data_IF_105580030522
#
_entry.id   IF_105580030522
#
_cell.length_a   1.000
_cell.length_b   1.000
_cell.length_c   1.000
_cell.angle_alpha   90.00
_cell.angle_beta   90.00
_cell.angle_gamma   90.00
#
_symmetry.space_group_name_H-M   'P 1'
#
loop_
_entity.id
_entity.type
_entity.pdbx_description
1 polymer ?
#
# COMPACT_ATOMS: atom_id res chain seq x y z
N UNK A 1 -6.26 2.93 -37.54
CA UNK A 1 -7.03 4.12 -36.42
C UNK A 1 -5.86 3.98 -35.18
N UNK A 2 -6.16 5.53 -35.26
CA UNK A 2 -5.15 6.31 -34.21
C UNK A 2 -5.85 5.78 -32.87
N UNK A 3 -6.95 5.56 -32.45
CA UNK A 3 -7.83 5.28 -31.03
C UNK A 3 -7.62 4.27 -30.77
N UNK A 4 -7.71 3.12 -31.61
CA UNK A 4 -7.22 1.96 -31.42
C UNK A 4 -5.48 1.52 -30.64
N UNK A 5 -4.85 2.21 -31.70
CA UNK A 5 -3.49 2.29 -31.31
C UNK A 5 -3.02 2.70 -29.68
N UNK A 6 -3.89 3.91 -29.68
CA UNK A 6 -3.87 4.12 -28.34
C UNK A 6 -4.32 3.71 -27.23
N UNK A 7 -5.96 3.05 -27.64
CA UNK A 7 -6.32 2.21 -26.57
C UNK A 7 -5.34 1.15 -26.16
N UNK A 8 -4.73 0.02 -26.84
CA UNK A 8 -3.95 -0.84 -26.77
C UNK A 8 -2.55 -0.33 -26.54
N UNK A 9 -2.00 0.93 -26.24
CA UNK A 9 -0.72 1.22 -25.71
C UNK A 9 -0.60 1.59 -24.26
N UNK A 10 -1.57 1.06 -23.09
CA UNK A 10 -1.53 0.99 -21.95
C UNK A 10 -2.99 -0.17 -21.58
N UNK A 11 -2.87 -0.39 -20.09
CA UNK A 11 -3.90 -1.42 -19.80
C UNK A 11 -4.36 -0.78 -18.37
N UNK A 12 -5.42 -1.60 -17.68
CA UNK A 12 -6.38 -1.06 -16.54
C UNK A 12 -5.22 -1.38 -15.50
N UNK A 13 -4.96 -0.16 -14.84
CA UNK A 13 -3.92 0.00 -13.52
C UNK A 13 -2.32 0.55 -14.06
N UNK A 14 -2.17 0.98 -15.39
CA UNK A 14 -1.22 2.11 -15.67
C UNK A 14 -0.97 3.07 -15.52
N UNK A 15 -0.26 3.77 -15.16
CA UNK A 15 0.06 5.27 -14.73
C UNK A 15 0.16 5.92 -16.21
N UNK A 16 -0.31 6.83 -17.01
CA UNK A 16 -0.11 7.31 -18.08
C UNK A 16 0.12 8.73 -17.93
N UNK A 17 0.93 9.29 -18.73
CA UNK A 17 0.98 10.78 -18.64
C UNK A 17 0.30 10.86 -20.46
N UNK A 18 -0.62 12.34 -19.85
CA UNK A 18 -1.08 12.58 -20.99
C UNK A 18 -1.81 13.92 -21.41
N UNK A 19 -0.63 14.59 -22.62
CA UNK A 19 -0.84 15.67 -23.06
C UNK A 19 -1.77 15.58 -24.13
N UNK A 20 -2.19 17.08 -24.39
CA UNK A 20 -3.46 17.66 -25.39
C UNK A 20 -3.79 19.29 -25.25
N UNK A 21 -5.00 19.45 -25.72
CA UNK A 21 -5.39 20.57 -25.57
C UNK A 21 -6.73 20.75 -24.97
N UNK A 22 -6.78 21.37 -23.95
CA UNK A 22 -7.56 21.76 -23.11
C UNK A 22 -9.04 22.07 -23.84
N UNK A 23 -10.25 22.04 -24.14
CA UNK A 23 -11.25 22.53 -24.62
C UNK A 23 -12.49 22.49 -23.34
N UNK A 24 -13.91 23.35 -23.42
CA UNK A 24 -14.63 23.14 -22.99
C UNK A 24 -15.70 22.53 -23.74
N UNK A 25 -16.60 21.26 -22.77
CA UNK A 25 -17.83 20.87 -23.59
C UNK A 25 -18.71 20.72 -22.51
N UNK A 26 -20.21 21.22 -22.70
CA UNK A 26 -21.31 21.25 -21.65
C UNK A 26 -20.80 21.67 -19.96
N UNK A 27 -20.00 22.83 -20.07
CA UNK A 27 -19.13 23.83 -18.81
C UNK A 27 -17.84 22.77 -18.32
N UNK A 28 -17.57 21.32 -18.67
CA UNK A 28 -16.45 20.77 -18.29
C UNK A 28 -15.50 20.68 -19.31
N UNK A 29 -14.24 20.78 -18.44
CA UNK A 29 -12.61 20.75 -18.98
C UNK A 29 -13.01 19.21 -20.00
N UNK A 30 -12.61 19.32 -20.68
CA UNK A 30 -11.93 18.28 -21.63
C UNK A 30 -10.76 18.20 -22.13
N UNK A 31 -9.50 17.21 -21.82
CA UNK A 31 -8.26 17.64 -22.67
C UNK A 31 -8.54 16.41 -24.32
N UNK A 32 -8.28 17.42 -25.23
CA UNK A 32 -8.33 16.69 -26.48
C UNK A 32 -7.13 16.48 -27.01
N UNK A 33 -6.69 15.15 -27.70
CA UNK A 33 -5.82 14.05 -28.09
C UNK A 33 -5.76 14.08 -29.52
N UNK A 34 -5.15 14.95 -30.31
CA UNK A 34 -5.60 14.41 -31.94
C UNK A 34 -3.94 14.47 -31.70
N UNK A 35 -3.82 13.33 -33.27
CA UNK A 35 -2.47 12.86 -33.85
C UNK A 35 -1.89 14.15 -34.02
N UNK A 36 -0.37 14.32 -33.76
CA UNK A 36 0.10 15.24 -33.68
C UNK A 36 0.03 16.42 -32.77
N UNK A 37 -0.78 16.60 -32.08
CA UNK A 37 -1.23 17.65 -31.07
C UNK A 37 -1.68 16.96 -29.58
N UNK A 38 -1.50 16.05 -29.25
CA UNK A 38 -1.02 15.17 -28.37
C UNK A 38 -0.38 13.78 -27.90
N UNK A 39 -0.37 13.15 -26.90
CA UNK A 39 -0.25 11.96 -26.51
C UNK A 39 -0.74 11.84 -25.08
N UNK A 40 -0.76 10.26 -25.49
CA UNK A 40 -0.64 9.72 -23.88
C UNK A 40 0.19 8.55 -24.43
N UNK A 41 1.32 8.66 -22.86
CA UNK A 41 2.19 7.40 -22.97
C UNK A 41 1.90 6.78 -21.65
N UNK A 42 2.74 5.82 -21.35
CA UNK A 42 3.07 5.20 -20.01
C UNK A 42 4.06 5.96 -19.62
N UNK A 43 3.83 6.22 -18.06
CA UNK A 43 4.95 6.92 -17.05
C UNK A 43 5.24 6.36 -16.18
N UNK A 44 6.96 6.43 -15.78
CA UNK A 44 7.23 5.84 -14.58
C UNK A 44 7.78 6.90 -13.59
N UNK A 45 7.48 8.36 -14.17
CA UNK A 45 7.86 9.34 -13.18
C UNK A 45 6.29 10.19 -12.58
N UNK A 46 5.92 8.94 -11.72
CA UNK A 46 4.66 9.52 -10.88
C UNK A 46 4.70 9.53 -9.40
N UNK A 47 3.95 10.13 -8.25
CA UNK A 47 4.26 9.60 -7.01
C UNK A 47 2.89 8.95 -6.69
N UNK A 48 3.23 7.49 -5.87
CA UNK A 48 1.70 7.25 -6.05
C UNK A 48 1.08 7.49 -4.94
N UNK A 49 1.10 8.23 -4.29
CA UNK A 49 0.44 9.48 -3.36
C UNK A 49 -0.61 10.31 -4.25
N UNK A 50 -0.53 10.54 -5.18
CA UNK A 50 -1.30 11.45 -5.97
C UNK A 50 -2.52 10.95 -6.59
N UNK A 51 -2.34 9.05 -6.72
CA UNK A 51 -3.37 8.60 -7.29
C UNK A 51 -4.18 7.52 -6.01
N UNK A 52 -3.70 7.43 -4.58
CA UNK A 52 -3.67 6.68 -3.35
C UNK A 52 -3.98 7.77 -2.75
N UNK A 53 -5.07 7.42 -1.45
CA UNK A 53 -4.87 7.85 -0.43
C UNK A 53 -3.23 7.54 0.34
N UNK A 54 -2.98 8.12 1.39
CA UNK A 54 -1.76 8.03 2.34
C UNK A 54 -2.37 7.66 3.67
N UNK A 55 -1.66 6.82 4.72
CA UNK A 55 -1.71 6.99 6.01
C UNK A 55 -1.74 8.11 6.82
N UNK A 56 -2.54 8.89 7.47
CA UNK A 56 -2.11 9.70 7.90
C UNK A 56 -1.02 9.91 9.31
N UNK A 57 -0.65 8.68 9.76
CA UNK A 57 -0.11 7.71 10.52
C UNK A 57 1.40 8.19 10.14
N UNK A 58 2.25 8.30 11.32
CA UNK A 58 3.87 8.35 10.96
C UNK A 58 4.06 6.72 10.75
N UNK A 59 4.44 6.30 9.68
CA UNK A 59 4.56 4.85 9.23
C UNK A 59 5.78 4.33 9.93
N UNK A 60 6.99 4.89 10.25
CA UNK A 60 8.47 5.24 10.93
C UNK A 60 8.26 4.68 12.53
N UNK A 61 7.32 5.34 13.27
CA UNK A 61 7.06 4.69 14.73
C UNK A 61 5.60 3.53 14.20
N UNK A 62 5.11 3.22 13.56
CA UNK A 62 4.06 2.21 13.31
C UNK A 62 5.61 1.21 13.27
N UNK A 63 6.31 1.05 12.30
CA UNK A 63 6.59 0.17 12.05
C UNK A 63 7.99 -0.15 13.04
N UNK A 64 8.46 0.63 14.24
CA UNK A 64 9.12 0.64 15.63
C UNK A 64 8.14 0.08 16.64
N UNK A 65 6.99 0.15 16.66
CA UNK A 65 5.88 -0.36 17.20
C UNK A 65 5.57 -1.97 16.73
N UNK A 66 5.66 -2.33 15.76
CA UNK A 66 5.70 -3.85 15.11
C UNK A 66 6.67 -4.22 15.50
N UNK A 67 8.61 -4.25 15.40
CA UNK A 67 9.09 -4.67 15.68
C UNK A 67 9.80 -4.47 17.13
N UNK A 68 8.93 -3.66 18.07
CA UNK A 68 8.92 -3.93 19.69
C UNK A 68 8.58 -5.40 20.21
N UNK A 69 6.74 -5.33 18.92
CA UNK A 69 6.01 -6.67 18.93
C UNK A 69 7.13 -7.86 19.02
N UNK A 70 7.65 -7.58 17.95
CA UNK A 70 8.82 -8.79 17.24
C UNK A 70 9.99 -9.26 18.17
N UNK A 71 10.59 -7.80 18.61
CA UNK A 71 11.56 -8.09 20.13
C UNK A 71 10.44 -8.97 21.18
N UNK A 72 9.61 -8.44 21.49
CA UNK A 72 8.79 -8.81 22.83
C UNK A 72 8.89 -10.60 22.77
N UNK A 73 8.90 -11.30 21.69
CA UNK A 73 8.31 -12.46 21.29
C UNK A 73 9.39 -13.73 22.33
N UNK A 74 9.25 -14.38 22.95
CA UNK A 74 10.01 -14.82 23.79
C UNK A 74 10.45 -16.47 22.87
N UNK A 75 9.48 -17.27 22.17
CA UNK A 75 9.90 -18.50 21.68
C UNK A 75 10.60 -18.09 20.63
N UNK A 76 12.10 -18.30 20.78
CA UNK A 76 13.44 -18.14 19.23
C UNK A 76 12.89 -18.62 17.83
N UNK A 77 11.95 -19.71 17.72
CA UNK A 77 11.25 -19.90 16.54
C UNK A 77 10.78 -18.97 16.16
N UNK A 78 9.63 -18.73 16.41
CA UNK A 78 8.88 -17.47 16.11
C UNK A 78 9.55 -16.09 15.74
N UNK A 79 10.09 -15.81 17.18
CA UNK A 79 11.05 -14.67 16.78
C UNK A 79 11.72 -14.92 15.38
N UNK A 80 12.42 -15.90 15.47
CA UNK A 80 13.53 -15.80 14.25
C UNK A 80 12.77 -15.89 13.16
N UNK A 81 11.63 -16.39 12.70
CA UNK A 81 10.57 -16.19 11.78
C UNK A 81 9.98 -15.04 11.26
N UNK A 82 9.84 -14.31 12.41
CA UNK A 82 9.04 -12.98 11.96
C UNK A 82 10.20 -11.75 11.50
N UNK A 83 11.32 -12.72 12.38
CA UNK A 83 12.67 -11.59 12.15
C UNK A 83 13.31 -11.60 10.50
N UNK A 84 13.30 -12.40 10.25
CA UNK A 84 12.82 -13.02 8.75
C UNK A 84 11.98 -12.47 7.48
N UNK A 85 11.31 -11.82 7.87
CA UNK A 85 10.14 -11.01 7.31
C UNK A 85 10.61 -9.26 7.77
N UNK A 86 10.35 -8.94 8.98
CA UNK A 86 10.43 -8.04 9.73
C UNK A 86 11.86 -6.74 9.71
N UNK A 87 12.95 -7.80 9.22
CA UNK A 87 14.54 -7.48 9.47
C UNK A 87 15.12 -7.24 7.89
N UNK A 88 14.48 -8.36 7.04
CA UNK A 88 14.62 -7.93 5.25
C UNK A 88 14.31 -6.71 5.27
N UNK A 89 14.91 -5.83 4.09
CA UNK A 89 14.69 -4.57 3.92
C UNK A 89 13.96 -4.66 2.84
N UNK A 90 14.26 -5.62 1.65
CA UNK A 90 13.28 -5.74 0.99
C UNK A 90 11.64 -5.56 0.66
N UNK A 91 11.87 -6.91 1.94
CA UNK A 91 10.09 -7.08 2.21
C UNK A 91 9.61 -6.00 2.96
N UNK A 92 10.19 -5.20 4.07
CA UNK A 92 9.98 -4.33 4.93
C UNK A 92 10.31 -2.93 3.83
N UNK A 93 10.15 -2.29 3.05
CA UNK A 93 10.38 -1.77 1.82
C UNK A 93 8.79 -1.70 1.27
N UNK A 94 8.28 -2.84 0.45
CA UNK A 94 6.81 -3.07 0.23
C UNK A 94 5.96 -3.09 1.08
N UNK A 95 5.93 -3.80 2.29
CA UNK A 95 5.15 -4.03 3.56
C UNK A 95 4.91 -2.91 3.70
N UNK A 96 5.58 -1.66 4.25
CA UNK A 96 5.65 -0.42 4.60
C UNK A 96 4.56 0.31 3.18
N UNK A 97 4.46 -0.03 2.27
CA UNK A 97 4.21 0.75 1.00
C UNK A 97 2.64 -0.07 0.69
N UNK A 98 2.75 -1.49 0.79
CA UNK A 98 1.22 -2.28 0.74
C UNK A 98 -0.08 -1.17 0.99
N UNK A 99 -0.97 -1.70 0.27
CA UNK A 99 -2.52 -1.42 0.95
C UNK A 99 -2.52 -2.47 1.78
N UNK A 100 -3.71 -2.72 2.72
CA UNK A 100 -4.59 -3.78 3.30
C UNK A 100 -5.45 -3.89 2.44
N UNK A 101 -6.05 -3.60 1.84
CA UNK A 101 -7.12 -3.61 1.25
C UNK A 101 -7.34 -2.77 -0.24
N UNK A 102 -8.02 -3.61 -0.97
CA UNK A 102 -8.32 -3.11 -2.46
C UNK A 102 -9.93 -2.09 -2.31
N UNK A 103 -10.45 -2.18 -1.59
CA UNK A 103 -11.83 -0.93 -1.72
C UNK A 103 -12.06 -0.71 -0.31
N UNK A 104 -11.72 -1.22 0.92
CA UNK A 104 -12.71 -0.78 1.66
C UNK A 104 -11.79 -1.05 2.84
N UNK A 105 -11.31 -0.17 3.64
CA UNK A 105 -10.52 -0.31 5.52
C UNK A 105 -9.22 -0.40 4.91
N UNK A 106 -8.25 0.48 5.07
CA UNK A 106 -6.72 0.50 4.85
C UNK A 106 -6.63 0.72 3.41
N UNK A 107 -7.01 0.89 2.51
CA UNK A 107 -6.64 0.91 1.50
C UNK A 107 -6.23 1.83 1.31
N UNK A 108 -4.81 2.36 1.61
CA UNK A 108 -3.87 3.49 1.29
C UNK A 108 -2.28 2.96 1.50
N UNK A 109 -1.17 3.60 0.68
CA UNK A 109 -0.37 3.54 0.93
C UNK A 109 0.32 3.44 2.66
N UNK A 110 0.88 2.31 3.05
CA UNK A 110 1.45 2.20 4.37
C UNK A 110 0.27 1.14 5.41
N UNK A 111 -1.04 0.80 4.76
CA UNK A 111 -2.39 0.71 5.31
C UNK A 111 -1.97 -0.95 5.66
N UNK A 112 -1.25 -1.40 4.90
CA UNK A 112 -0.88 -3.02 5.69
C UNK A 112 0.04 -2.94 7.31
N UNK A 113 1.05 -2.53 7.10
CA UNK A 113 1.49 -2.29 8.01
C UNK A 113 0.83 -1.57 9.38
N UNK A 114 -0.08 -0.75 8.96
CA UNK A 114 -1.21 -0.06 10.08
C UNK A 114 -2.46 -1.09 10.58
N UNK A 115 -2.55 -1.98 9.11
CA UNK A 115 -3.58 -2.90 9.91
C UNK A 115 -3.03 -4.40 10.77
N UNK A 116 -1.64 -4.54 10.37
CA UNK A 116 -1.15 -6.07 11.16
C UNK A 116 -0.88 -5.45 12.63
N UNK A 117 -0.21 -4.32 12.48
CA UNK A 117 0.19 -3.85 13.69
C UNK A 117 -1.55 -3.98 14.87
N UNK A 118 -2.17 -3.06 14.27
CA UNK A 118 -3.71 -3.25 15.11
C UNK A 118 -4.33 -4.19 15.03
N UNK A 119 -4.42 -5.17 14.49
CA UNK A 119 -4.78 -6.88 14.78
C UNK A 119 -3.90 -7.45 15.81
N UNK A 120 -2.37 -7.33 15.16
CA UNK A 120 -1.67 -7.97 16.88
C UNK A 120 -1.69 -7.18 18.15
N UNK A 121 -2.23 -5.57 18.44
CA UNK A 121 -2.46 -5.27 19.21
C UNK A 121 -3.91 -5.48 19.67
N UNK A 122 -5.39 -5.60 19.35
CA UNK A 122 -6.42 -6.00 19.14
C UNK A 122 -6.61 -7.46 19.81
N UNK A 123 -5.53 -8.54 19.91
CA UNK A 123 -5.51 -9.98 19.64
C UNK A 123 -4.91 -9.93 21.12
N UNK A 124 -3.76 -9.46 21.38
CA UNK A 124 -3.13 -9.36 22.62
C UNK A 124 -4.09 -8.79 23.83
N UNK A 125 -4.67 -7.28 23.59
CA UNK A 125 -5.89 -6.60 24.31
C UNK A 125 -6.58 -8.09 25.03
N UNK A 126 -7.52 -8.43 24.13
CA UNK A 126 -8.83 -9.59 23.85
C UNK A 126 -7.53 -10.86 24.94
N UNK A 127 -6.39 -11.20 24.17
CA UNK A 127 -5.99 -12.64 25.12
C UNK A 127 -5.81 -12.70 26.71
N UNK A 128 -5.73 -10.95 27.28
CA UNK A 128 -5.61 -10.77 29.00
C UNK A 128 -6.71 -11.52 29.45
N UNK A 129 -7.79 -12.04 28.91
CA UNK A 129 -8.98 -12.84 29.82
C UNK A 129 -9.07 -14.57 29.30
N UNK A 130 -7.75 -15.07 28.54
CA UNK A 130 -7.17 -16.64 28.00
C UNK A 130 -6.27 -16.98 28.43
N UNK A 131 -6.11 -17.96 29.00
CA UNK A 131 -4.87 -19.09 28.69
C UNK A 131 -4.49 -19.39 27.64
N UNK A 132 -4.09 -18.10 26.96
CA UNK A 132 -3.57 -18.75 25.36
C UNK A 132 -2.35 -18.63 24.74
N UNK A 133 -1.57 -18.80 24.11
CA UNK A 133 -0.38 -18.75 23.58
C UNK A 133 -0.13 -17.04 23.27
N UNK A 134 0.55 -16.22 23.53
CA UNK A 134 0.83 -14.53 23.04
C UNK A 134 1.46 -14.47 22.25
N UNK A 135 2.61 -15.64 22.02
CA UNK A 135 3.78 -15.08 21.27
C UNK A 135 3.19 -15.61 19.91
N UNK A 136 2.59 -17.26 20.11
CA UNK A 136 2.20 -17.67 19.07
C UNK A 136 1.35 -16.31 18.39
N UNK A 137 0.16 -16.08 19.12
CA UNK A 137 -0.79 -15.20 18.84
C UNK A 137 -0.29 -14.01 17.95
N UNK A 138 0.64 -13.55 18.80
CA UNK A 138 1.14 -12.22 18.30
C UNK A 138 2.14 -13.02 17.07
N UNK A 139 2.63 -14.51 16.34
CA UNK A 139 3.31 -14.38 15.68
C UNK A 139 2.76 -14.84 14.25
N UNK A 140 1.10 -15.67 14.81
CA UNK A 140 -0.21 -15.32 13.78
C UNK A 140 -1.03 -14.16 13.26
N UNK A 141 -1.10 -13.13 14.36
CA UNK A 141 -1.54 -11.34 14.17
C UNK A 141 -1.10 -10.97 12.83
N UNK A 142 0.65 -10.88 12.70
CA UNK A 142 1.43 -10.21 12.12
C UNK A 142 1.82 -10.66 10.80
#
# INVERSE_FOLDING_TARGET
>A
DSVDRTHDSFKEGDVVRVQGFVTTYNDRKKININEGKGAVTPTKDFNLSDFLPQSNKNLAELYSRLLELVDGVKHEGLRALLEKFFKDDDFTKEFKRAPAAMFLHHAWLGGLLEHSLAVALTAREAAKNYAVDLDLLTAGAL
#
